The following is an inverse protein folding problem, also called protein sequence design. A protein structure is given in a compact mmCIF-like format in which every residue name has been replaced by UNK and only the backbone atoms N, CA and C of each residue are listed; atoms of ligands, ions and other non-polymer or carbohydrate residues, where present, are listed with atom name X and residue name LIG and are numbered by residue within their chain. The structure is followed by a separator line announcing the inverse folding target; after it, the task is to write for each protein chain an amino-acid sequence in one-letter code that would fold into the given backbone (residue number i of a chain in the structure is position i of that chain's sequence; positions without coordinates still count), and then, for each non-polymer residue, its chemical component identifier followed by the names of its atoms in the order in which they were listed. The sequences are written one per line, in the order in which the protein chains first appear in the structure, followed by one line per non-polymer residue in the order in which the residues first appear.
data_IF_063456295353
#
_entry.id   IF_063456295353
#
_cell.length_a   1.000
_cell.length_b   1.000
_cell.length_c   1.000
_cell.angle_alpha   90.00
_cell.angle_beta   90.00
_cell.angle_gamma   90.00
#
_symmetry.space_group_name_H-M   'P 1'
#
loop_
_entity.id
_entity.type
_entity.pdbx_description
1 polymer ?
#
# COMPACT_ATOMS: atom_id res chain seq x y z
N UNK A 1 8.92 4.16 -21.24
CA UNK A 1 7.69 4.81 -21.05
C UNK A 1 6.95 3.79 -19.61
N UNK A 2 6.96 3.09 -19.48
CA UNK A 2 6.49 1.77 -18.55
C UNK A 2 7.08 2.08 -17.41
N UNK A 3 8.45 1.90 -17.51
CA UNK A 3 9.14 1.93 -16.16
C UNK A 3 9.16 3.30 -15.70
N UNK A 4 8.85 4.37 -16.46
CA UNK A 4 8.72 5.59 -15.52
C UNK A 4 7.32 5.87 -15.01
N UNK A 5 6.43 4.83 -15.49
CA UNK A 5 4.78 4.37 -15.00
C UNK A 5 4.89 3.50 -13.69
N UNK A 6 5.79 2.76 -13.68
CA UNK A 6 5.66 1.73 -12.69
C UNK A 6 6.44 2.54 -11.40
N UNK A 7 7.70 3.46 -12.02
CA UNK A 7 8.32 4.58 -11.06
C UNK A 7 7.01 5.33 -10.00
N UNK A 8 6.48 6.00 -10.71
CA UNK A 8 5.14 6.86 -10.43
C UNK A 8 4.48 6.38 -9.38
N UNK A 9 4.16 5.22 -9.76
CA UNK A 9 3.16 3.78 -9.00
C UNK A 9 3.99 3.91 -7.26
N UNK A 10 4.94 3.62 -7.73
CA UNK A 10 5.73 2.61 -6.20
C UNK A 10 5.82 4.56 -5.65
N UNK A 11 6.57 5.64 -6.13
CA UNK A 11 6.19 6.92 -5.42
C UNK A 11 5.08 7.51 -4.56
N UNK A 12 3.81 6.84 -5.14
CA UNK A 12 2.70 7.11 -5.27
C UNK A 12 1.81 6.41 -3.63
N UNK A 13 2.79 4.95 -4.23
CA UNK A 13 1.99 4.31 -2.81
C UNK A 13 2.91 4.41 -1.95
N UNK A 14 4.01 4.85 -1.74
CA UNK A 14 5.16 5.00 -0.45
C UNK A 14 4.38 6.58 0.16
N UNK A 15 4.03 7.35 -0.58
CA UNK A 15 3.32 8.84 -0.20
C UNK A 15 2.22 8.54 0.79
N UNK A 16 0.97 7.62 0.38
CA UNK A 16 0.18 7.36 0.74
C UNK A 16 0.45 6.43 1.74
N UNK A 17 1.16 5.35 2.02
CA UNK A 17 1.36 4.62 3.29
C UNK A 17 1.81 5.68 4.23
N UNK A 18 2.92 6.26 3.65
CA UNK A 18 3.42 7.43 5.04
C UNK A 18 2.21 8.29 5.33
N UNK A 19 1.29 8.66 4.79
CA UNK A 19 -0.10 9.31 5.01
C UNK A 19 -0.51 8.76 6.09
N UNK A 20 -0.66 7.52 5.89
CA UNK A 20 -1.65 6.55 6.33
C UNK A 20 -0.92 5.90 7.71
N UNK A 21 0.48 5.76 8.14
CA UNK A 21 0.73 5.39 8.88
C UNK A 21 0.68 7.06 10.00
N UNK A 22 0.79 8.39 9.16
CA UNK A 22 1.12 9.35 10.06
C UNK A 22 -0.58 9.87 10.90
N UNK A 23 -1.71 9.41 10.39
CA UNK A 23 -3.01 9.67 10.35
C UNK A 23 -3.29 8.41 11.69
N UNK A 24 -2.87 7.22 11.43
CA UNK A 24 -2.96 6.03 12.46
C UNK A 24 -2.11 6.27 14.01
N UNK A 25 -1.36 6.42 13.90
CA UNK A 25 0.01 6.79 15.18
C UNK A 25 -0.33 7.65 15.24
N UNK A 26 -0.61 9.39 14.92
CA UNK A 26 -0.46 10.70 14.77
C UNK A 26 -1.74 11.10 15.87
N UNK A 27 -2.97 11.20 15.56
CA UNK A 27 -4.03 11.34 16.10
C UNK A 27 -5.23 10.08 16.03
N UNK A 28 -4.58 8.63 15.79
CA UNK A 28 -6.27 8.28 15.99
C UNK A 28 -7.57 8.18 15.54
N UNK A 29 -7.07 8.64 14.57
CA UNK A 29 -8.47 9.10 13.73
C UNK A 29 -9.30 8.01 13.10
N UNK A 30 -10.08 7.23 13.50
CA UNK A 30 -10.77 5.89 12.50
C UNK A 30 -11.34 6.75 11.67
N UNK A 31 -11.48 7.57 10.59
CA UNK A 31 -12.55 8.33 9.66
C UNK A 31 -12.19 6.90 8.22
N UNK A 32 -13.92 7.23 8.63
CA UNK A 32 -14.04 6.48 6.59
C UNK A 32 -12.39 7.23 5.49
N UNK A 33 -11.86 8.02 5.53
CA UNK A 33 -10.69 8.57 4.89
C UNK A 33 -9.31 7.78 5.24
N UNK A 34 -9.58 7.02 5.91
CA UNK A 34 -8.22 6.21 6.37
C UNK A 34 -8.98 4.71 5.70
N UNK A 35 -9.77 4.08 5.97
CA UNK A 35 -10.33 3.16 5.68
C UNK A 35 -10.32 3.13 3.86
N UNK A 36 -10.62 4.22 3.04
CA UNK A 36 -10.18 4.94 1.95
C UNK A 36 -8.93 4.77 1.41
N UNK A 37 -8.21 5.42 1.82
CA UNK A 37 -6.59 5.26 2.15
C UNK A 37 -5.62 3.88 1.84
N UNK A 38 -6.77 3.00 2.89
CA UNK A 38 -5.79 1.49 2.41
C UNK A 38 -6.44 1.35 1.36
N UNK A 39 -7.75 1.14 1.08
CA UNK A 39 -7.89 0.77 -0.07
C UNK A 39 -7.68 1.09 -1.52
N UNK A 40 -6.95 2.43 -1.56
CA UNK A 40 -6.71 2.98 -2.68
C UNK A 40 -5.34 2.41 -2.60
N UNK A 41 -4.21 2.20 -1.28
CA UNK A 41 -3.05 1.78 -1.54
C UNK A 41 -3.16 0.01 -1.87
N UNK A 42 -4.10 -0.54 -1.91
CA UNK A 42 -4.46 -2.07 -2.09
C UNK A 42 -4.31 -1.58 -3.33
N UNK A 43 -5.40 -0.74 -4.23
CA UNK A 43 -5.53 -0.93 -5.75
C UNK A 43 -4.50 -0.98 -6.32
N UNK A 44 -3.74 0.42 -5.68
CA UNK A 44 -2.37 0.44 -6.32
C UNK A 44 -1.29 -0.58 -6.32
N UNK A 45 -1.04 -1.51 -4.92
CA UNK A 45 0.11 -2.24 -4.99
C UNK A 45 -0.39 -3.49 -6.42
N UNK A 46 -1.63 -3.39 -6.53
CA UNK A 46 -2.67 -4.87 -7.13
C UNK A 46 -2.10 -4.42 -8.45
N UNK A 47 -2.39 -3.06 -9.00
CA UNK A 47 -1.86 -2.54 -10.35
C UNK A 47 -0.04 -2.70 -11.05
N UNK A 48 0.32 -2.43 -9.31
CA UNK A 48 1.94 -2.29 -9.45
C UNK A 48 2.15 -3.73 -9.69
N UNK A 49 1.52 -4.77 -9.23
CA UNK A 49 2.31 -5.84 -9.09
C UNK A 49 1.45 -6.80 -10.48
N UNK A 50 0.68 -6.52 -11.05
CA UNK A 50 0.08 -6.89 -12.44
C UNK A 50 0.75 -6.27 -13.47
N UNK A 51 1.39 -5.27 -13.38
CA UNK A 51 1.94 -4.64 -14.35
C UNK A 51 3.21 -5.40 -15.25
N UNK A 52 4.06 -6.41 -14.88
CA UNK A 52 4.98 -7.04 -15.50
C UNK A 52 4.69 -7.73 -15.73
N UNK A 53 3.19 -8.23 -15.88
CA UNK A 53 2.59 -9.31 -16.95
C UNK A 53 2.62 -8.92 -18.53
N UNK A 54 2.48 -7.39 -17.97
CA UNK A 54 1.82 -6.87 -19.96
C UNK A 54 2.89 -6.50 -20.28
N UNK A 55 4.25 -6.66 -19.94
CA UNK A 55 5.90 -6.23 -20.60
C UNK A 55 5.74 -7.51 -22.21
N UNK A 56 4.94 -8.78 -21.52
CA UNK A 56 5.77 -9.65 -22.95
C UNK A 56 4.28 -8.86 -23.81
N UNK A 57 3.27 -8.08 -23.98
CA UNK A 57 2.35 -7.95 -24.80
C UNK A 57 2.67 -6.48 -25.78
N UNK A 58 3.75 -6.23 -24.63
CA UNK A 58 4.35 -4.54 -25.17
C UNK A 58 5.33 -4.53 -26.16
N UNK A 59 6.01 -6.01 -26.57
CA UNK A 59 7.59 -6.19 -27.12
C UNK A 59 8.54 -5.29 -26.91
N UNK A 60 8.88 -5.13 -24.86
CA UNK A 60 9.84 -4.63 -24.73
C UNK A 60 11.06 -5.31 -24.98
N UNK A 61 11.75 -4.62 -25.52
CA UNK A 61 13.10 -4.72 -26.16
C UNK A 61 13.88 -5.63 -24.42
N UNK A 62 14.99 -6.54 -25.00
CA UNK A 62 15.58 -7.19 -23.68
C UNK A 62 16.25 -6.24 -23.01
N UNK A 63 16.91 -5.14 -23.34
CA UNK A 63 18.07 -4.15 -23.14
C UNK A 63 17.23 -3.41 -22.01
N UNK A 64 16.19 -3.46 -21.64
CA UNK A 64 14.97 -2.54 -20.71
C UNK A 64 14.74 -3.85 -19.60
N UNK A 65 14.45 -5.00 -20.08
CA UNK A 65 14.24 -5.91 -19.09
C UNK A 65 15.31 -5.80 -17.89
N UNK A 66 16.23 -5.57 -18.07
CA UNK A 66 17.51 -5.79 -16.80
C UNK A 66 17.41 -4.56 -15.99
N UNK A 67 16.87 -3.32 -16.75
CA UNK A 67 16.69 -2.10 -15.88
C UNK A 67 14.76 -2.29 -15.32
N UNK A 68 14.10 -2.88 -15.51
CA UNK A 68 12.87 -3.67 -15.32
C UNK A 68 12.94 -4.84 -14.80
N UNK A 69 14.21 -5.00 -13.98
CA UNK A 69 14.35 -6.65 -13.02
C UNK A 69 14.56 -5.67 -11.85
N UNK A 70 13.03 -6.00 -10.99
CA UNK A 70 12.09 -5.49 -10.50
C UNK A 70 12.17 -6.08 -9.22
N UNK A 71 13.61 -7.08 -8.72
CA UNK A 71 13.98 -7.47 -7.57
C UNK A 71 14.39 -6.74 -6.23
N UNK A 72 14.79 -5.61 -6.71
CA UNK A 72 15.19 -4.64 -5.29
C UNK A 72 13.53 -3.55 -5.32
N UNK A 73 12.91 -3.20 -6.55
CA UNK A 73 11.26 -2.80 -6.60
C UNK A 73 10.36 -3.51 -5.58
N UNK A 74 10.28 -5.24 -5.54
CA UNK A 74 9.55 -6.17 -5.22
C UNK A 74 9.57 -6.19 -3.59
N UNK A 75 11.38 -6.06 -3.01
CA UNK A 75 11.16 -5.64 -1.40
C UNK A 75 11.09 -4.81 -0.68
N UNK A 76 10.63 -3.65 -1.93
CA UNK A 76 10.27 -2.29 -0.99
C UNK A 76 8.78 -2.20 -0.98
N UNK A 77 7.82 -3.29 -2.34
CA UNK A 77 6.53 -3.29 -2.32
C UNK A 77 6.01 -4.72 -0.58
N UNK A 78 7.07 -5.41 -0.46
CA UNK A 78 6.81 -5.93 0.80
C UNK A 78 6.95 -5.17 2.16
N UNK A 79 7.36 -4.17 1.95
CA UNK A 79 7.75 -3.49 3.18
C UNK A 79 6.47 -2.36 3.30
N UNK A 80 6.38 -1.94 2.15
CA UNK A 80 4.89 -1.30 2.09
C UNK A 80 3.68 -2.15 2.60
N UNK A 81 3.61 -3.56 2.10
CA UNK A 81 2.52 -4.25 2.35
C UNK A 81 2.25 -4.59 3.47
N UNK A 82 3.93 -4.66 4.61
CA UNK A 82 3.59 -4.77 5.75
C UNK A 82 3.28 -3.61 6.74
N UNK A 83 3.65 -2.20 6.32
CA UNK A 83 3.27 -1.21 7.22
C UNK A 83 1.74 -1.07 7.33
N UNK A 84 1.10 -1.51 5.61
CA UNK A 84 -0.56 -1.96 5.53
C UNK A 84 -1.21 -2.36 6.86
N UNK A 85 -0.11 -3.76 6.65
CA UNK A 85 -0.86 -4.77 7.65
C UNK A 85 -0.73 -3.90 8.79
N UNK A 86 0.42 -3.22 9.49
CA UNK A 86 0.78 -3.06 10.61
C UNK A 86 -0.43 -1.49 11.05
N UNK A 87 -0.97 -1.17 10.08
CA UNK A 87 -1.89 -0.18 10.00
C UNK A 87 -2.99 -0.94 10.65
N UNK A 88 -3.57 -1.28 9.54
CA UNK A 88 -5.05 -2.59 9.95
C UNK A 88 -4.99 -3.49 11.25
N UNK A 89 -3.65 -3.63 11.88
CA UNK A 89 -3.85 -4.52 12.96
C UNK A 89 -3.76 -3.77 14.30
N UNK A 90 -3.45 -2.29 13.92
CA UNK A 90 -3.90 -1.34 15.25
C UNK A 90 -4.95 -0.93 14.97
N UNK A 91 -5.67 -0.97 14.05
CA UNK A 91 -6.86 -0.51 14.05
C UNK A 91 -8.06 -1.02 14.68
N UNK A 92 -7.37 -2.44 14.43
CA UNK A 92 -8.46 -3.66 14.71
C UNK A 92 -8.07 -3.77 16.04
N UNK A 93 -7.46 -3.56 16.45
CA UNK A 93 -6.67 -3.82 17.86
C UNK A 93 -7.78 -2.60 18.69
N UNK A 94 -7.44 -1.43 18.71
CA UNK A 94 -8.10 -0.20 18.99
C UNK A 94 -10.11 -0.22 18.95
N UNK A 95 -10.13 -0.92 17.54
CA UNK A 95 -11.55 -0.51 17.72
C UNK A 95 -12.31 -1.95 18.32
N UNK A 96 -11.93 -3.39 18.62
CA UNK A 96 -11.70 -4.29 19.78
C UNK A 96 -12.26 -3.26 20.77
N UNK A 97 -11.11 -2.63 21.73
CA UNK A 97 -10.83 -2.17 23.04
C UNK A 97 -12.27 -0.93 23.44
N UNK A 98 -12.84 -0.18 22.08
CA UNK A 98 -13.91 0.59 21.99
C UNK A 98 -15.05 -0.49 22.42
N UNK A 99 -15.18 -1.34 21.72
CA UNK A 99 -16.32 -2.46 21.84
C UNK A 99 -16.69 -3.20 23.16
N UNK A 100 -15.35 -3.73 23.45
CA UNK A 100 -15.82 -3.93 24.96
C UNK A 100 -16.23 -2.82 25.87
N UNK A 101 -15.23 -1.60 26.03
CA UNK A 101 -15.69 -0.55 26.85
C UNK A 101 -17.02 -0.01 26.93
N UNK A 102 -17.44 0.32 25.44
CA UNK A 102 -19.14 0.50 25.13
C UNK A 102 -19.87 -1.13 25.66
N UNK A 103 -19.62 -1.67 25.44
CA UNK A 103 -20.18 -3.16 25.91
C UNK A 103 -20.45 -3.20 27.52
N UNK A 104 -19.19 -2.47 28.28
CA UNK A 104 -19.26 -2.90 29.39
C UNK A 104 -19.98 -1.38 30.09
N UNK A 105 -20.05 -0.52 29.55
CA UNK A 105 -21.01 0.55 30.07
C UNK A 105 -22.65 0.50 29.93
N UNK A 106 -23.17 -0.50 28.82
CA UNK A 106 -24.85 -0.56 29.16
C UNK A 106 -25.30 -1.36 29.86
#
# INVERSE_FOLDING_TARGET
MLFLLQLIFLCTIIILTIKLLGNIYGHFNYSEGNHTLIVVIAMLLFMYGVMPNFYHLLNVEVKYKEVLNSLDMGSLLIIVIGFVILALATIYEKSQKIKEENDLTI
#
